data_IF_533653876096
#
_entry.id   IF_533653876096
#
_cell.length_a   1.000
_cell.length_b   1.000
_cell.length_c   1.000
_cell.angle_alpha   90.00
_cell.angle_beta   90.00
_cell.angle_gamma   90.00
#
_symmetry.space_group_name_H-M   'P 1'
#
loop_
_entity.id
_entity.type
_entity.pdbx_description
1 polymer ?
#
# COMPACT_ATOMS: atom_id res chain seq x y z
N UNK A 1 20.79 -9.15 7.89
CA UNK A 1 19.55 -9.96 6.89
C UNK A 1 18.54 -8.35 7.34
N UNK A 2 18.92 -7.70 7.06
CA UNK A 2 18.14 -6.23 7.22
C UNK A 2 18.14 -5.54 5.62
N UNK A 3 18.45 -6.09 4.81
CA UNK A 3 17.75 -4.94 3.71
C UNK A 3 16.62 -5.85 2.53
N UNK A 4 16.66 -7.25 3.05
CA UNK A 4 15.16 -8.20 2.50
C UNK A 4 14.44 -7.62 2.76
N UNK A 5 14.24 -7.04 4.15
CA UNK A 5 13.04 -7.22 5.34
C UNK A 5 12.25 -5.95 4.31
N UNK A 6 12.80 -4.77 3.62
CA UNK A 6 12.56 -3.73 2.95
C UNK A 6 11.63 -4.07 1.77
N UNK A 7 12.61 -5.49 0.89
CA UNK A 7 11.71 -5.87 -0.56
C UNK A 7 10.54 -6.49 0.11
N UNK A 8 10.60 -7.82 0.93
CA UNK A 8 9.38 -8.70 1.27
C UNK A 8 8.17 -7.77 1.72
N UNK A 9 8.64 -6.41 2.57
CA UNK A 9 7.45 -5.77 2.96
C UNK A 9 7.07 -4.54 2.32
N UNK A 10 8.15 -3.74 1.42
CA UNK A 10 7.11 -2.59 1.25
C UNK A 10 7.03 -2.64 -0.36
N UNK A 11 7.93 -3.25 -0.81
CA UNK A 11 8.00 -3.75 -2.55
C UNK A 11 6.89 -4.72 -2.77
N UNK A 12 6.82 -5.66 -2.70
CA UNK A 12 5.71 -6.72 -2.71
C UNK A 12 4.38 -6.45 -2.14
N UNK A 13 4.11 -5.78 -1.43
CA UNK A 13 2.70 -4.99 -0.71
C UNK A 13 2.53 -3.94 -2.08
N UNK A 14 3.21 -2.99 -2.23
CA UNK A 14 2.72 -1.92 -3.08
C UNK A 14 2.74 -2.99 -4.62
N UNK A 15 3.20 -3.37 -4.88
CA UNK A 15 3.10 -4.61 -5.97
C UNK A 15 1.49 -5.39 -5.77
N UNK A 16 1.34 -6.43 -4.90
CA UNK A 16 0.07 -7.01 -4.52
C UNK A 16 -1.06 -5.62 -4.75
N UNK A 17 -1.17 -3.88 -4.12
CA UNK A 17 -2.04 -3.67 -4.20
C UNK A 17 -2.14 -3.02 -6.20
N UNK A 18 -1.07 -3.20 -6.52
CA UNK A 18 -1.38 -3.30 -8.01
C UNK A 18 -1.85 -4.24 -8.85
N UNK A 19 -1.79 -5.52 -8.50
CA UNK A 19 -2.52 -6.64 -8.84
C UNK A 19 -3.95 -6.92 -8.51
N UNK A 20 -4.08 -6.31 -6.98
CA UNK A 20 -5.79 -6.39 -6.34
C UNK A 20 -6.53 -5.35 -6.25
N UNK A 21 -6.20 -4.43 -6.35
CA UNK A 21 -7.03 -3.21 -5.96
C UNK A 21 -6.74 -2.27 -7.21
N UNK A 22 -6.12 -1.80 -7.79
CA UNK A 22 -5.83 -0.85 -9.09
C UNK A 22 -4.83 -1.27 -10.08
N UNK A 23 -5.05 -1.27 -10.77
CA UNK A 23 -3.71 -1.69 -11.60
C UNK A 23 -2.80 -0.24 -11.89
N UNK A 24 -3.15 1.02 -11.64
CA UNK A 24 -2.30 2.17 -11.77
C UNK A 24 -1.69 2.39 -10.50
N UNK A 25 -1.70 1.59 -9.28
CA UNK A 25 -1.76 2.07 -7.96
C UNK A 25 -0.13 2.17 -7.96
N UNK A 26 0.92 1.82 -8.31
CA UNK A 26 2.04 2.39 -8.04
C UNK A 26 2.18 3.95 -8.81
N UNK A 27 1.71 3.87 -9.71
CA UNK A 27 2.40 5.62 -10.63
C UNK A 27 1.19 6.24 -9.59
N UNK A 28 -0.03 6.33 -9.21
CA UNK A 28 -0.41 7.21 -8.14
C UNK A 28 -0.37 6.90 -6.82
N UNK A 29 0.65 6.08 -6.16
CA UNK A 29 1.04 6.19 -4.88
C UNK A 29 2.08 7.21 -5.35
N UNK A 30 3.17 7.23 -6.17
CA UNK A 30 4.27 8.03 -6.38
C UNK A 30 3.58 9.85 -6.19
N UNK A 31 2.71 9.91 -7.00
CA UNK A 31 1.93 10.77 -7.53
C UNK A 31 1.72 11.49 -6.08
N UNK A 32 0.63 10.79 -4.75
CA UNK A 32 0.49 11.37 -4.00
C UNK A 32 1.45 11.85 -3.34
N UNK A 33 2.53 11.96 -3.35
CA UNK A 33 4.00 12.20 -2.55
C UNK A 33 4.02 14.22 -3.04
N UNK A 34 3.31 14.49 -4.12
CA UNK A 34 3.28 15.27 -4.58
C UNK A 34 1.73 16.36 -3.85
N UNK A 35 0.68 15.42 -4.20
CA UNK A 35 -0.28 16.05 -3.86
C UNK A 35 -0.92 16.18 -2.77
N UNK A 36 -0.24 15.04 -1.41
CA UNK A 36 -0.91 14.91 -0.14
C UNK A 36 0.37 15.93 0.82
N UNK A 37 -0.05 16.68 1.56
CA UNK A 37 0.55 17.81 2.37
C UNK A 37 -0.23 18.07 3.48
N UNK A 38 0.24 17.45 4.61
CA UNK A 38 1.14 16.82 5.13
C UNK A 38 1.04 15.28 4.49
N UNK A 39 2.09 14.74 3.68
CA UNK A 39 1.97 13.22 3.64
C UNK A 39 2.08 12.15 4.54
N UNK A 40 1.06 10.59 4.33
CA UNK A 40 1.09 9.63 5.58
C UNK A 40 0.63 8.21 4.54
N UNK A 41 1.14 7.23 4.57
CA UNK A 41 0.44 6.35 4.25
C UNK A 41 -0.83 5.75 4.22
N UNK A 42 -1.34 6.09 4.81
CA UNK A 42 -2.80 5.88 5.10
C UNK A 42 -3.57 6.74 4.51
N UNK A 43 -3.28 8.13 4.23
CA UNK A 43 -3.54 9.22 3.24
C UNK A 43 -3.38 8.94 1.77
N UNK A 44 -2.30 8.38 1.59
CA UNK A 44 -2.27 7.70 0.40
C UNK A 44 -3.00 6.48 -0.59
N UNK A 45 -3.00 5.49 0.75
CA UNK A 45 -3.94 4.63 0.56
C UNK A 45 -5.69 5.04 0.24
N UNK A 46 -5.88 6.03 0.79
CA UNK A 46 -7.33 6.23 1.04
C UNK A 46 -7.87 7.49 -0.57
N UNK A 47 -6.78 8.10 -0.43
CA UNK A 47 -6.85 8.81 -1.65
C UNK A 47 -6.85 8.17 -2.83
N UNK A 48 -6.22 6.90 -3.11
CA UNK A 48 -6.32 6.34 -4.37
C UNK A 48 -7.35 5.64 -4.38
N UNK A 49 -7.62 4.64 -3.34
CA UNK A 49 -8.63 3.56 -3.43
C UNK A 49 -9.88 3.63 -2.91
N UNK A 50 -10.07 5.45 -2.40
CA UNK A 50 -11.23 5.87 -1.63
C UNK A 50 -11.09 5.84 -0.20
N UNK A 51 -11.58 6.73 0.91
CA UNK A 51 -12.24 6.99 1.99
C UNK A 51 -12.43 6.60 2.78
N UNK A 52 -12.60 5.04 3.09
CA UNK A 52 -12.79 3.84 3.99
C UNK A 52 -12.02 3.38 5.08
N UNK A 53 -12.60 2.36 5.85
CA UNK A 53 -11.94 1.67 6.76
C UNK A 53 -10.58 0.82 6.33
N UNK A 54 -11.67 -0.11 5.46
CA UNK A 54 -10.46 -1.28 4.65
C UNK A 54 -9.66 -0.77 3.76
N UNK A 55 -9.42 0.73 3.72
CA UNK A 55 -8.63 0.98 2.78
C UNK A 55 -7.14 1.91 3.25
N UNK A 56 -7.49 1.79 4.85
CA UNK A 56 -6.31 1.95 5.46
C UNK A 56 -5.37 1.46 5.38
N UNK A 57 -3.72 1.46 5.95
CA UNK A 57 -2.30 1.23 5.46
C UNK A 57 -2.41 -0.26 6.26
N UNK A 58 -2.92 -0.41 7.60
CA UNK A 58 -3.04 -1.00 8.45
C UNK A 58 -4.19 -2.23 7.77
N UNK A 59 -5.22 -1.70 7.47
CA UNK A 59 -6.44 -2.97 7.31
C UNK A 59 -5.63 -3.75 6.07
N UNK A 60 -5.38 -3.31 4.58
CA UNK A 60 -4.54 -3.32 3.67
C UNK A 60 -3.43 -4.42 3.79
N UNK A 61 -2.38 -3.67 5.18
CA UNK A 61 -1.21 -4.47 5.24
C UNK A 61 -1.78 -5.89 6.32
N UNK A 62 -2.58 -6.03 6.62
CA UNK A 62 -3.28 -7.27 7.39
C UNK A 62 -3.99 -8.38 6.39
N UNK A 63 -4.40 -7.57 5.16
CA UNK A 63 -5.08 -8.16 3.82
C UNK A 63 -3.67 -8.75 3.45
N UNK A 64 -3.16 -8.40 3.14
CA UNK A 64 -1.77 -8.46 2.35
C UNK A 64 -1.30 -10.02 2.96
N UNK A 65 -0.38 -9.45 4.15
CA UNK A 65 -0.06 -11.26 5.10
C UNK A 65 -1.07 -12.03 5.00
N UNK A 66 -2.46 -12.00 5.32
CA UNK A 66 -3.60 -13.35 4.85
C UNK A 66 -3.09 -13.85 3.64
N UNK A 67 -3.09 -13.09 2.43
CA UNK A 67 -2.56 -13.60 1.41
C UNK A 67 -1.42 -13.78 1.36
N UNK A 68 -0.33 -14.09 1.45
CA UNK A 68 0.53 -14.43 1.58
C UNK A 68 0.94 -15.72 2.35
N UNK A 69 -0.02 -15.96 2.98
CA UNK A 69 0.22 -17.23 4.25
C UNK A 69 1.11 -16.49 5.28
N UNK A 70 1.64 -15.30 5.76
CA UNK A 70 2.26 -15.19 6.72
C UNK A 70 1.93 -14.71 8.03
N UNK A 71 0.29 -14.86 8.17
CA UNK A 71 -0.69 -15.31 9.23
C UNK A 71 -1.84 -16.13 9.40
#
# INVERSE_FOLDING_TARGET
DTWRKGYRVTGYFLYWLSLNKDKDFIRKFNRTAVEIKPWSWDKAMKHILGDKPENSVDALWDEYQKAIGDK
#
